data_IF_320918285830
#
_entry.id   IF_320918285830
#
_cell.length_a   1.000
_cell.length_b   1.000
_cell.length_c   1.000
_cell.angle_alpha   90.00
_cell.angle_beta   90.00
_cell.angle_gamma   90.00
#
_symmetry.space_group_name_H-M   'P 1'
#
loop_
_entity.id
_entity.type
_entity.pdbx_description
1 polymer ?
#
# COMPACT_ATOMS: atom_id res chain seq x y z
N UNK A 1 -6.91 -4.96 16.45
CA UNK A 1 -7.79 -6.12 16.59
C UNK A 1 -7.55 -7.04 15.51
N UNK A 2 -7.21 -7.97 15.66
CA UNK A 2 -7.13 -9.15 14.30
C UNK A 2 -7.61 -9.40 13.63
N UNK A 3 -7.80 -10.05 12.15
CA UNK A 3 -8.77 -10.36 11.40
C UNK A 3 -9.60 -11.34 11.72
N UNK A 4 -9.70 -12.48 12.34
CA UNK A 4 -10.56 -13.11 13.13
C UNK A 4 -11.51 -12.72 13.79
N UNK A 5 -11.27 -11.32 15.05
CA UNK A 5 -11.97 -10.79 15.77
C UNK A 5 -12.85 -9.65 14.95
N UNK A 6 -12.55 -9.41 13.56
CA UNK A 6 -13.00 -8.14 13.02
C UNK A 6 -14.12 -8.97 12.28
N UNK A 7 -14.08 -9.85 12.11
CA UNK A 7 -15.05 -11.21 10.88
C UNK A 7 -16.16 -11.66 12.33
N UNK A 8 -15.65 -12.05 13.81
CA UNK A 8 -16.37 -12.37 14.75
C UNK A 8 -17.18 -11.26 14.92
N UNK A 9 -16.94 -9.90 15.16
CA UNK A 9 -17.45 -8.74 15.38
C UNK A 9 -18.44 -8.35 14.53
N UNK A 10 -17.98 -8.83 13.36
CA UNK A 10 -18.86 -7.89 12.25
C UNK A 10 -20.23 -9.09 12.04
N UNK A 11 -20.26 -10.60 12.37
CA UNK A 11 -20.99 -11.53 12.16
C UNK A 11 -21.94 -11.42 13.62
N UNK A 12 -21.37 -10.73 14.78
CA UNK A 12 -22.28 -10.63 16.10
C UNK A 12 -22.88 -9.37 15.99
N UNK A 13 -22.70 -8.61 14.52
CA UNK A 13 -23.47 -7.06 14.45
C UNK A 13 -22.91 -6.36 15.20
N UNK A 14 -21.70 -6.23 16.53
CA UNK A 14 -20.82 -5.24 16.85
C UNK A 14 -20.26 -4.07 15.94
N UNK A 15 -20.21 -4.39 14.61
CA UNK A 15 -19.85 -3.40 13.61
C UNK A 15 -20.45 -3.52 12.61
N UNK A 16 -20.37 -1.96 11.85
CA UNK A 16 -20.82 -2.26 10.48
C UNK A 16 -20.18 -3.12 9.32
N UNK A 17 -20.28 -3.22 8.00
CA UNK A 17 -19.62 -4.19 7.12
C UNK A 17 -18.89 -2.87 6.64
N UNK A 18 -19.54 -1.15 6.20
CA UNK A 18 -18.01 -0.50 6.17
C UNK A 18 -17.31 -0.34 6.89
N UNK A 19 -17.36 -0.34 8.81
CA UNK A 19 -16.51 -0.28 9.91
C UNK A 19 -15.27 -1.55 9.54
N UNK A 20 -16.24 -2.50 9.05
CA UNK A 20 -14.96 -4.10 8.80
C UNK A 20 -13.83 -3.18 7.78
N UNK A 21 -14.78 -2.98 6.90
CA UNK A 21 -13.80 -3.22 5.30
C UNK A 21 -12.46 -1.90 5.69
N UNK A 22 -12.99 -0.58 6.45
CA UNK A 22 -11.99 0.33 6.72
C UNK A 22 -10.82 -0.58 8.08
N UNK A 23 -11.30 -1.27 9.33
CA UNK A 23 -10.51 -1.95 9.85
C UNK A 23 -9.13 -3.05 8.96
N UNK A 24 -9.67 -3.70 8.02
CA UNK A 24 -9.44 -4.99 7.11
C UNK A 24 -8.03 -3.93 6.34
N UNK A 25 -8.47 -2.44 5.84
CA UNK A 25 -7.76 -1.81 4.85
C UNK A 25 -6.58 -1.53 5.33
N UNK A 26 -6.49 -1.61 6.78
CA UNK A 26 -4.81 -1.46 7.72
C UNK A 26 -3.41 -2.59 6.85
N UNK A 27 -4.80 -4.04 6.40
CA UNK A 27 -3.38 -4.80 6.21
C UNK A 27 -3.34 -4.88 4.75
N UNK A 28 -3.60 -3.85 4.17
CA UNK A 28 -3.14 -4.01 2.95
C UNK A 28 -2.05 -3.20 2.90
N UNK A 29 -1.16 -2.16 4.13
CA UNK A 29 -0.22 -1.34 4.38
C UNK A 29 1.29 -2.49 4.36
N UNK A 30 2.04 -2.93 3.14
CA UNK A 30 3.08 -3.91 3.66
C UNK A 30 4.23 -2.79 3.80
N UNK A 31 5.22 -3.75 4.55
CA UNK A 31 6.60 -2.90 4.82
C UNK A 31 7.31 -3.32 4.21
N UNK A 32 8.01 -2.47 3.53
CA UNK A 32 9.47 -2.80 2.90
C UNK A 32 10.89 -2.94 3.55
N UNK A 33 10.99 -3.81 4.05
CA UNK A 33 12.39 -4.05 4.81
C UNK A 33 12.35 -2.61 5.69
N UNK A 34 13.77 -1.80 5.96
CA UNK A 34 13.14 -0.17 6.92
C UNK A 34 12.85 1.43 6.06
N UNK A 35 12.62 0.94 4.73
CA UNK A 35 13.15 1.77 3.31
C UNK A 35 11.33 2.42 3.18
N UNK A 36 10.56 1.46 3.28
CA UNK A 36 9.26 2.10 2.98
C UNK A 36 8.10 1.42 3.36
N UNK A 37 7.23 2.04 3.14
CA UNK A 37 5.58 1.29 3.60
C UNK A 37 4.50 1.47 2.35
N UNK A 38 4.28 0.78 1.77
CA UNK A 38 3.39 0.80 0.71
C UNK A 38 1.86 0.10 1.08
N UNK A 39 0.99 1.02 0.20
CA UNK A 39 -0.33 0.70 0.49
C UNK A 39 -0.86 -0.28 -0.99
N UNK A 40 -0.76 -1.52 -0.66
CA UNK A 40 -1.51 -2.52 -1.80
C UNK A 40 -2.73 -2.46 -2.23
N UNK A 41 -3.54 -1.71 -1.51
CA UNK A 41 -5.23 -1.38 -1.45
C UNK A 41 -5.53 -0.63 -2.29
N UNK A 42 -4.74 0.55 -2.09
CA UNK A 42 -4.66 1.98 -2.74
C UNK A 42 -5.99 1.97 -3.92
N UNK A 43 -5.30 1.27 -4.90
CA UNK A 43 -6.29 1.23 -6.17
C UNK A 43 -7.60 0.94 -5.82
N UNK A 44 -7.74 -0.44 -5.33
CA UNK A 44 -9.23 -0.33 -4.82
C UNK A 44 -10.23 0.28 -3.89
N UNK A 45 -9.59 0.97 -3.39
CA UNK A 45 -9.82 2.12 -2.44
C UNK A 45 -10.34 3.81 -3.00
N UNK A 46 -9.57 4.09 -3.75
CA UNK A 46 -9.09 5.33 -4.71
C UNK A 46 -9.39 5.09 -5.85
N UNK A 47 -8.97 4.10 -6.40
CA UNK A 47 -9.13 4.08 -7.98
C UNK A 47 -7.83 4.61 -8.79
N UNK A 48 -6.88 4.73 -7.76
CA UNK A 48 -5.62 4.85 -8.31
C UNK A 48 -4.18 4.19 -7.49
N UNK A 49 -3.03 3.82 -8.54
CA UNK A 49 -2.68 3.00 -8.01
C UNK A 49 -1.67 3.74 -6.97
N UNK A 50 -0.83 2.79 -5.76
CA UNK A 50 0.41 3.37 -5.44
C UNK A 50 1.18 4.76 -5.91
N UNK A 51 1.34 5.68 -5.10
CA UNK A 51 2.16 6.69 -5.87
C UNK A 51 3.61 6.67 -4.96
N UNK A 52 4.70 6.57 -5.67
CA UNK A 52 5.51 6.46 -4.73
C UNK A 52 6.62 8.44 -5.02
N UNK A 53 6.72 8.69 -4.09
CA UNK A 53 7.70 9.65 -3.94
C UNK A 53 9.18 9.98 -3.70
N UNK A 54 9.70 10.45 -5.26
CA UNK A 54 11.00 9.40 -5.62
C UNK A 54 12.16 10.61 -5.18
N UNK A 55 11.70 11.69 -5.05
CA UNK A 55 12.49 13.03 -5.02
C UNK A 55 13.36 12.94 -3.50
N UNK A 56 13.08 11.74 -2.58
CA UNK A 56 14.20 11.84 -1.07
C UNK A 56 14.90 10.45 -1.15
N UNK A 57 14.71 9.24 -2.39
CA UNK A 57 14.82 8.47 -2.46
C UNK A 57 16.13 8.28 -3.09
N UNK A 58 17.12 7.36 -2.55
CA UNK A 58 18.02 6.97 -3.14
C UNK A 58 17.54 5.62 -4.25
N UNK A 59 18.40 5.74 -5.75
CA UNK A 59 17.69 5.14 -6.53
C UNK A 59 17.67 3.66 -6.48
N UNK A 60 18.80 3.04 -5.68
CA UNK A 60 18.09 1.41 -5.69
C UNK A 60 17.45 1.38 -4.52
N UNK A 61 17.29 2.28 -3.22
CA UNK A 61 16.02 1.63 -2.46
C UNK A 61 14.40 2.07 -3.12
N UNK A 62 14.63 2.90 -4.19
CA UNK A 62 13.05 2.97 -5.47
C UNK A 62 12.85 1.85 -6.30
N UNK A 63 14.19 1.75 -6.62
CA UNK A 63 13.90 0.02 -7.58
C UNK A 63 13.41 -0.72 -7.05
N UNK A 64 13.74 -0.91 -5.56
CA UNK A 64 13.15 -1.79 -4.50
C UNK A 64 12.02 -2.13 -4.21
N UNK A 65 11.74 -0.77 -3.69
CA UNK A 65 9.98 -0.42 -3.49
C UNK A 65 9.18 -0.61 -5.11
N UNK A 66 9.56 -0.05 -6.08
CA UNK A 66 8.71 -0.23 -7.15
C UNK A 66 9.03 -1.73 -7.53
N UNK A 67 9.96 -2.70 -7.78
CA UNK A 67 9.35 -4.23 -7.72
C UNK A 67 8.85 -4.93 -6.94
N UNK A 68 8.81 -4.77 -5.82
CA UNK A 68 8.01 -4.98 -4.57
C UNK A 68 6.61 -4.59 -5.00
N UNK A 69 6.25 -3.10 -5.21
CA UNK A 69 4.73 -2.70 -5.72
C UNK A 69 4.34 -3.39 -6.73
N UNK A 70 5.29 -3.67 -7.83
CA UNK A 70 4.91 -4.47 -8.66
C UNK A 70 4.75 -5.72 -8.76
N UNK A 71 5.24 -6.54 -8.00
CA UNK A 71 4.88 -8.27 -7.27
C UNK A 71 3.60 -8.22 -7.03
N UNK A 72 2.86 -7.30 -6.14
CA UNK A 72 1.32 -6.89 -5.25
C UNK A 72 0.26 -6.59 -6.34
N UNK A 73 0.92 -5.51 -7.51
CA UNK A 73 0.03 -4.84 -7.96
C UNK A 73 0.58 -4.52 -9.59
N UNK A 74 -0.26 -4.74 -10.88
CA UNK A 74 -0.04 -4.29 -12.35
C UNK A 74 0.82 -3.16 -12.16
N UNK A 75 0.73 -2.03 -11.45
CA UNK A 75 0.82 -0.47 -12.17
C UNK A 75 1.74 0.10 -10.32
N UNK A 76 2.43 0.70 -10.78
CA UNK A 76 2.31 1.73 -9.65
C UNK A 76 3.29 3.05 -10.47
N UNK A 77 2.68 4.38 -9.66
CA UNK A 77 3.30 5.79 -10.56
C UNK A 77 4.32 6.13 -9.18
N UNK A 78 5.31 6.92 -10.11
CA UNK A 78 6.62 7.14 -9.31
C UNK A 78 6.47 8.99 -9.52
N UNK A 79 6.49 9.66 -8.93
CA UNK A 79 6.29 10.58 -8.81
C UNK A 79 7.87 11.73 -8.35
N UNK A 80 8.43 13.01 -9.33
CA UNK A 80 9.31 13.24 -9.01
C UNK A 80 10.51 12.59 -8.61
N UNK A 81 11.00 12.10 -9.68
CA UNK A 81 12.17 11.15 -10.19
C UNK A 81 13.29 12.25 -10.66
N UNK A 82 14.90 12.43 -9.77
CA UNK A 82 15.59 12.68 -10.52
C UNK A 82 16.19 12.70 -12.12
N UNK A 83 15.90 13.91 -12.55
CA UNK A 83 16.36 13.65 -13.92
C UNK A 83 17.64 12.16 -14.24
N UNK A 84 18.67 12.25 -13.32
CA UNK A 84 19.86 11.56 -13.48
C UNK A 84 19.73 9.98 -13.51
N UNK A 85 18.26 9.72 -12.63
CA UNK A 85 17.67 8.37 -12.34
C UNK A 85 16.74 8.02 -13.78
N UNK A 86 16.67 8.90 -14.75
CA UNK A 86 15.93 8.13 -16.09
C UNK A 86 16.26 8.70 -17.35
N UNK A 87 17.12 9.71 -16.87
CA UNK A 87 17.98 9.78 -18.30
C UNK A 87 19.31 8.64 -18.41
#
# INVERSE_FOLDING_TARGET
MNVEQIFQSLQKGKISPSRAEKLLSLYSIEKIGNIAQIDTGRKNRKGIPEIIFAERKQLLDLKKIIKKTLSKNNEVLVSRIKQKDYT
#
